data_IF_327371430294
#
_entry.id   IF_327371430294
#
_cell.length_a   1.000
_cell.length_b   1.000
_cell.length_c   1.000
_cell.angle_alpha   90.00
_cell.angle_beta   90.00
_cell.angle_gamma   90.00
#
_symmetry.space_group_name_H-M   'P 1'
#
loop_
_entity.id
_entity.type
_entity.pdbx_description
1 polymer ?
#
# COMPACT_ATOMS: atom_id res chain seq x y z
N UNK A 1 11.28 -8.10 -0.55
CA UNK A 1 10.14 -7.85 -1.76
C UNK A 1 10.02 -9.15 -2.71
N UNK A 2 11.07 -9.94 -3.10
CA UNK A 2 11.13 -10.55 -4.52
C UNK A 2 10.45 -12.07 -3.90
N UNK A 3 10.91 -12.37 -2.49
CA UNK A 3 10.43 -13.77 -2.06
C UNK A 3 8.89 -13.48 -2.19
N UNK A 4 8.16 -12.45 -1.40
CA UNK A 4 6.66 -12.44 -1.19
C UNK A 4 6.23 -12.38 -2.91
N UNK A 5 6.66 -11.80 -3.69
CA UNK A 5 6.45 -11.79 -5.19
C UNK A 5 6.42 -13.07 -5.89
N UNK A 6 7.42 -14.19 -5.59
CA UNK A 6 7.60 -15.06 -6.10
C UNK A 6 6.69 -16.09 -5.59
N UNK A 7 6.66 -16.30 -4.50
CA UNK A 7 4.96 -16.86 -3.27
C UNK A 7 3.95 -16.82 -4.22
N UNK A 8 3.43 -15.23 -4.34
CA UNK A 8 2.37 -14.78 -4.95
C UNK A 8 2.34 -15.07 -6.27
N UNK A 9 3.09 -15.47 -6.94
CA UNK A 9 3.36 -15.70 -8.47
C UNK A 9 3.18 -16.78 -8.74
N UNK A 10 3.64 -17.97 -7.61
CA UNK A 10 3.61 -19.62 -7.53
C UNK A 10 2.37 -19.86 -7.56
N UNK A 11 1.61 -19.10 -6.23
CA UNK A 11 0.24 -19.32 -5.97
C UNK A 11 -0.61 -19.22 -6.71
N UNK A 12 -0.95 -17.79 -7.70
CA UNK A 12 -1.47 -17.49 -8.85
C UNK A 12 -1.88 -18.79 -9.51
N UNK A 13 -0.61 -19.18 -9.89
CA UNK A 13 -0.26 -20.43 -11.13
C UNK A 13 -0.71 -21.46 -10.70
N UNK A 14 -0.73 -21.75 -9.37
CA UNK A 14 -1.16 -22.77 -8.63
C UNK A 14 -2.70 -22.93 -8.76
N UNK A 15 -3.61 -21.70 -8.53
CA UNK A 15 -4.78 -21.61 -8.19
C UNK A 15 -5.17 -21.80 -10.00
N UNK A 16 -4.50 -20.94 -11.15
CA UNK A 16 -5.00 -21.07 -12.33
C UNK A 16 -4.96 -22.44 -12.94
N UNK A 17 -3.56 -23.11 -12.68
CA UNK A 17 -3.63 -24.16 -13.41
C UNK A 17 -4.68 -25.23 -12.43
N UNK A 18 -4.84 -25.39 -10.98
CA UNK A 18 -5.51 -26.38 -10.24
C UNK A 18 -6.88 -25.82 -10.88
N UNK A 19 -7.24 -24.70 -11.39
CA UNK A 19 -8.82 -24.54 -12.14
C UNK A 19 -9.06 -24.90 -13.14
N UNK A 20 -8.00 -24.30 -14.43
CA UNK A 20 -8.46 -25.12 -15.44
C UNK A 20 -7.92 -26.85 -15.61
N UNK A 21 -7.22 -27.07 -14.69
CA UNK A 21 -7.09 -28.75 -14.91
C UNK A 21 -9.08 -29.37 -14.55
N UNK A 22 -9.04 -28.74 -13.21
CA UNK A 22 -10.57 -28.83 -12.72
C UNK A 22 -11.69 -28.65 -14.29
N UNK A 23 -11.36 -27.96 -14.94
CA UNK A 23 -12.04 -27.46 -15.56
C UNK A 23 -12.20 -28.34 -17.05
N UNK A 24 -11.24 -28.69 -17.16
CA UNK A 24 -10.95 -29.87 -18.20
C UNK A 24 -11.15 -31.01 -17.79
N UNK A 25 -10.42 -31.86 -16.42
CA UNK A 25 -11.31 -32.95 -16.13
C UNK A 25 -12.29 -33.59 -15.70
N UNK A 26 -13.46 -32.57 -14.86
CA UNK A 26 -14.18 -32.24 -14.48
C UNK A 26 -15.25 -31.26 -15.06
N UNK A 27 -15.72 -30.94 -15.70
CA UNK A 27 -16.75 -30.10 -15.99
C UNK A 27 -18.05 -29.74 -15.32
N UNK A 28 -18.40 -30.84 -15.31
CA UNK A 28 -19.68 -31.53 -14.70
C UNK A 28 -20.22 -31.70 -13.37
N UNK A 29 -18.98 -31.32 -12.63
CA UNK A 29 -18.64 -31.68 -11.24
C UNK A 29 -19.09 -30.30 -10.31
N UNK A 30 -20.35 -30.62 -9.90
CA UNK A 30 -20.77 -29.75 -8.68
C UNK A 30 -20.71 -29.55 -7.65
N UNK A 31 -20.70 -28.86 -6.65
CA UNK A 31 -20.58 -28.92 -5.50
C UNK A 31 -22.30 -28.39 -4.92
N UNK A 32 -22.84 -29.23 -3.90
CA UNK A 32 -23.87 -28.76 -3.65
C UNK A 32 -23.94 -27.25 -2.44
N UNK A 33 -24.15 -25.93 -2.67
CA UNK A 33 -23.77 -25.28 -2.46
C UNK A 33 -25.81 -24.52 -1.33
N UNK A 34 -25.81 -23.24 -0.62
CA UNK A 34 -27.12 -22.82 -0.03
C UNK A 34 -27.16 -22.14 -1.01
N UNK A 35 -26.79 -21.60 -2.06
CA UNK A 35 -27.25 -20.49 -3.29
C UNK A 35 -26.89 -21.10 -4.71
N UNK A 36 -27.35 -22.74 -4.80
CA UNK A 36 -27.53 -23.45 -5.88
C UNK A 36 -26.45 -24.78 -5.97
N UNK A 37 -26.24 -25.81 -6.96
CA UNK A 37 -25.25 -25.90 -7.15
C UNK A 37 -24.44 -24.92 -8.06
N UNK A 38 -23.19 -25.06 -7.25
CA UNK A 38 -21.61 -24.38 -8.48
C UNK A 38 -20.69 -25.87 -8.89
N UNK A 39 -20.16 -25.06 -10.18
CA UNK A 39 -19.04 -25.63 -10.59
C UNK A 39 -18.15 -25.37 -9.91
N UNK A 40 -17.36 -26.95 -9.62
CA UNK A 40 -16.19 -27.01 -8.42
C UNK A 40 -15.38 -26.59 -9.07
N UNK A 41 -15.03 -26.27 -10.65
CA UNK A 41 -13.92 -25.43 -11.14
C UNK A 41 -14.08 -24.24 -10.78
N UNK A 42 -15.29 -23.45 -10.34
CA UNK A 42 -14.86 -21.98 -10.16
C UNK A 42 -14.29 -21.81 -8.56
N UNK A 43 -14.61 -22.51 -7.81
CA UNK A 43 -14.64 -22.39 -6.36
C UNK A 43 -13.40 -21.95 -5.73
N UNK A 44 -12.39 -22.57 -6.24
CA UNK A 44 -10.85 -22.24 -6.16
C UNK A 44 -10.62 -20.87 -6.18
N UNK A 45 -10.33 -20.68 -7.78
CA UNK A 45 -10.53 -19.68 -8.41
C UNK A 45 -11.52 -18.24 -7.91
N UNK A 46 -12.68 -18.64 -7.95
CA UNK A 46 -13.42 -17.40 -7.66
C UNK A 46 -13.35 -17.16 -5.88
N UNK A 47 -13.18 -17.79 -4.38
CA UNK A 47 -12.14 -17.88 -3.47
C UNK A 47 -10.94 -17.33 -3.86
N UNK A 48 -10.24 -17.32 -4.22
CA UNK A 48 -9.20 -17.06 -4.35
C UNK A 48 -9.41 -15.39 -4.79
N UNK A 49 -10.08 -14.92 -5.66
CA UNK A 49 -10.15 -13.33 -6.35
C UNK A 49 -10.81 -13.09 -5.36
N UNK A 50 -11.69 -13.75 -4.65
CA UNK A 50 -12.26 -12.56 -3.24
C UNK A 50 -11.64 -12.11 -1.94
N UNK A 51 -10.73 -13.36 -1.84
CA UNK A 51 -9.58 -13.02 -1.08
C UNK A 51 -8.74 -11.96 -1.29
N UNK A 52 -8.33 -11.95 -2.83
CA UNK A 52 -7.25 -10.55 -3.27
C UNK A 52 -8.17 -9.46 -3.42
N UNK A 53 -9.52 -9.26 -3.92
CA UNK A 53 -10.06 -8.45 -3.69
C UNK A 53 -10.39 -7.42 -2.13
N UNK A 54 -11.10 -8.47 -1.11
CA UNK A 54 -10.57 -7.74 -0.03
C UNK A 54 -9.34 -7.55 0.72
N UNK A 55 -8.47 -8.38 0.77
CA UNK A 55 -7.09 -8.09 0.94
C UNK A 55 -6.58 -6.77 -0.29
N UNK A 56 -6.79 -6.41 -1.16
CA UNK A 56 -6.33 -5.05 -2.27
C UNK A 56 -7.17 -3.88 -1.65
N UNK A 57 -8.96 -4.05 -1.37
CA UNK A 57 -9.67 -3.49 -1.05
C UNK A 57 -8.66 -2.98 0.61
N UNK A 58 -8.47 -3.89 1.86
CA UNK A 58 -7.81 -3.43 2.59
C UNK A 58 -6.45 -2.35 2.64
N UNK A 59 -5.25 -2.64 1.92
CA UNK A 59 -4.41 -2.60 1.40
C UNK A 59 -4.52 -0.82 0.64
N UNK A 60 -5.14 -0.38 -0.21
CA UNK A 60 -5.57 0.53 -0.11
C UNK A 60 -6.51 1.39 0.30
N UNK A 61 -7.40 1.04 1.48
CA UNK A 61 -7.87 1.87 2.64
C UNK A 61 -6.74 2.43 3.72
N UNK A 62 -5.85 1.38 3.98
CA UNK A 62 -4.45 1.75 4.66
C UNK A 62 -3.80 2.83 4.03
N UNK A 63 -3.26 2.38 2.62
CA UNK A 63 -2.24 3.20 1.73
C UNK A 63 -3.02 4.92 1.64
N UNK A 64 -4.43 4.96 1.86
CA UNK A 64 -5.34 6.34 1.73
C UNK A 64 -5.14 6.95 3.02
N UNK A 65 -5.00 6.27 3.95
CA UNK A 65 -4.71 6.39 5.47
C UNK A 65 -3.46 7.23 5.64
N UNK A 66 -2.93 6.21 5.18
CA UNK A 66 -1.23 6.99 5.10
C UNK A 66 -1.17 8.35 4.53
N UNK A 67 -1.57 8.11 2.95
CA UNK A 67 -1.22 9.44 2.38
C UNK A 67 -1.88 10.40 2.66
N UNK A 68 -3.23 10.60 3.35
CA UNK A 68 -3.46 11.83 4.18
C UNK A 68 -2.72 12.14 5.19
N UNK A 69 -1.96 11.20 5.78
CA UNK A 69 -1.51 11.38 6.97
C UNK A 69 -0.19 12.23 6.91
N UNK A 70 0.53 11.63 5.68
CA UNK A 70 2.11 11.92 5.10
C UNK A 70 1.27 13.57 4.50
N UNK A 71 0.47 14.03 3.93
CA UNK A 71 0.31 15.31 3.86
C UNK A 71 -0.19 16.02 4.65
N UNK A 72 -0.61 15.46 6.17
CA UNK A 72 -0.34 16.12 7.14
C UNK A 72 0.86 16.62 7.71
N UNK A 73 1.29 15.82 7.85
CA UNK A 73 3.11 15.92 8.38
C UNK A 73 3.55 16.72 7.28
N UNK A 74 3.47 16.52 5.70
CA UNK A 74 4.73 17.53 5.00
C UNK A 74 4.27 18.73 5.12
N UNK A 75 2.67 19.42 5.69
CA UNK A 75 1.96 20.43 6.09
C UNK A 75 2.88 21.16 7.43
N UNK A 76 2.46 20.47 8.49
CA UNK A 76 3.17 20.90 9.33
C UNK A 76 4.75 21.35 9.66
N UNK A 77 6.16 20.62 8.79
CA UNK A 77 6.90 20.23 8.63
C UNK A 77 7.42 21.83 7.68
N UNK A 78 6.56 22.16 6.69
CA UNK A 78 6.90 23.35 5.87
C UNK A 78 6.07 24.28 6.80
N UNK A 79 5.64 24.42 7.63
CA UNK A 79 4.90 25.44 8.80
C UNK A 79 6.19 25.88 9.92
N UNK A 80 6.71 24.32 10.89
CA UNK A 80 7.95 24.46 11.58
C UNK A 80 8.96 24.93 11.00
N UNK A 81 9.10 25.13 9.28
CA UNK A 81 10.32 25.56 8.74
C UNK A 81 10.32 26.92 8.33
N UNK A 82 8.86 27.55 8.30
CA UNK A 82 8.62 28.65 8.16
C UNK A 82 8.90 29.34 9.62
N UNK A 83 8.31 29.16 11.01
CA UNK A 83 8.91 29.76 11.92
C UNK A 83 10.47 29.31 12.27
N UNK A 84 11.09 28.61 12.23
CA UNK A 84 12.84 28.23 12.00
C UNK A 84 12.74 29.46 11.63
N UNK A 85 12.46 29.59 9.99
CA UNK A 85 13.22 30.92 9.15
C UNK A 85 13.34 32.26 9.59
N UNK A 86 12.07 32.20 9.98
CA UNK A 86 11.47 33.43 10.81
C UNK A 86 12.44 33.62 12.24
N UNK A 87 12.35 32.84 12.38
CA UNK A 87 13.51 33.03 14.02
C UNK A 87 15.13 33.35 13.81
N UNK A 88 15.20 32.26 12.70
CA UNK A 88 16.74 32.54 12.32
C UNK A 88 16.46 34.16 11.66
N UNK A 89 15.15 34.75 10.91
CA UNK A 89 15.70 36.27 10.82
C UNK A 89 15.96 37.10 11.58
N UNK A 90 15.44 36.81 12.62
CA UNK A 90 15.17 37.57 13.62
C UNK A 90 16.33 37.69 14.52
N UNK A 91 16.56 36.27 14.94
CA UNK A 91 18.37 36.49 15.37
C UNK A 91 19.41 37.01 14.65
N UNK A 92 19.34 37.60 13.23
CA UNK A 92 20.01 37.98 12.29
C UNK A 92 20.11 39.84 12.95
N UNK A 93 19.18 40.14 13.07
CA UNK A 93 18.57 41.57 13.09
C UNK A 93 18.96 41.58 14.53
N UNK A 94 18.93 40.93 15.46
CA UNK A 94 19.63 41.01 17.21
C UNK A 94 21.18 40.66 17.39
N UNK A 95 21.49 40.02 16.12
CA UNK A 95 23.03 40.07 16.55
C UNK A 95 23.58 41.53 16.40
N UNK A 96 24.10 42.71 17.61
CA UNK A 96 25.18 43.29 17.42
C UNK A 96 26.33 42.69 16.46
N UNK A 97 26.12 42.97 15.49
CA UNK A 97 27.54 43.51 14.40
C UNK A 97 28.16 43.68 15.75
N UNK A 98 29.53 42.43 16.01
CA UNK A 98 30.58 42.56 16.74
C UNK A 98 31.83 43.18 15.43
N UNK A 99 31.87 44.42 16.12
CA UNK A 99 32.83 45.19 14.98
C UNK A 99 34.35 44.81 15.82
N UNK A 100 34.76 43.90 15.09
CA UNK A 100 36.00 43.50 15.21
C UNK A 100 36.88 41.80 14.58
N UNK A 101 36.46 42.24 13.31
CA UNK A 101 36.82 41.35 12.36
C UNK A 101 37.28 41.66 11.41
N UNK A 102 38.18 43.43 11.49
CA UNK A 102 39.03 43.59 10.75
C UNK A 102 40.41 42.86 11.07
N UNK A 103 40.88 42.92 10.34
CA UNK A 103 42.99 42.52 10.53
C UNK A 103 43.29 41.38 11.43
N UNK A 104 43.48 40.33 10.75
CA UNK A 104 44.39 39.57 10.75
C UNK A 104 44.84 37.77 9.79
#
# INVERSE_FOLDING_TARGET
MKLLGWVFLLVSLGVVGAGAYLYYAYPFLEVPSPLGPLPLYALLPGAYSLGLLMGGLWALALWLGGVRERRRLVREIRRLQGEVNALKRERIEEIPRIPDRDEA
#
